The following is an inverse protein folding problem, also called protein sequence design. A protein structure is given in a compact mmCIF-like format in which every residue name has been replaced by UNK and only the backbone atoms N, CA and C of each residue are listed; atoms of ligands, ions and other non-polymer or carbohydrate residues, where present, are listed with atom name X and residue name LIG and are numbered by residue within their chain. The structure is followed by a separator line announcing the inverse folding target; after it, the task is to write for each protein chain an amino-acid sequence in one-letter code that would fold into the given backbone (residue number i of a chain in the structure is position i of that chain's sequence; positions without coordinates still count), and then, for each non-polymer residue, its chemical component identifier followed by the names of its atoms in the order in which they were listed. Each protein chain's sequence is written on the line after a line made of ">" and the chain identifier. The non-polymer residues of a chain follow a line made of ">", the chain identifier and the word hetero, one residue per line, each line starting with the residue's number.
data_IF_995078862075
#
_entry.id   IF_995078862075
#
_cell.length_a   1.000
_cell.length_b   1.000
_cell.length_c   1.000
_cell.angle_alpha   90.00
_cell.angle_beta   90.00
_cell.angle_gamma   90.00
#
_symmetry.space_group_name_H-M   'P 1'
#
loop_
_entity.id
_entity.type
_entity.pdbx_description
1 polymer ?
#
# COMPACT_ATOMS: atom_id res chain seq x y z
N UNK A 1 11.62 -27.76 0.15
CA UNK A 1 10.51 -27.03 0.62
C UNK A 1 11.38 -25.70 1.75
N UNK A 2 11.45 -24.72 1.24
CA UNK A 2 11.95 -23.70 1.60
C UNK A 2 11.24 -22.66 2.16
N UNK A 3 10.52 -21.85 3.52
CA UNK A 3 9.50 -21.40 3.86
C UNK A 3 9.93 -20.28 4.62
N UNK A 4 9.79 -18.99 3.50
CA UNK A 4 10.16 -17.85 4.33
C UNK A 4 9.28 -16.62 5.11
N UNK A 5 9.31 -16.42 6.20
CA UNK A 5 8.70 -15.90 6.84
C UNK A 5 8.61 -14.52 7.02
N UNK A 6 7.46 -13.99 6.97
CA UNK A 6 7.00 -12.61 7.08
C UNK A 6 7.36 -11.94 8.29
N UNK A 7 8.02 -10.90 8.23
CA UNK A 7 7.95 -10.09 9.53
C UNK A 7 6.56 -9.54 10.36
N UNK A 8 6.71 -10.26 11.59
CA UNK A 8 4.92 -9.85 12.70
C UNK A 8 5.37 -8.31 12.94
N UNK A 9 4.09 -7.67 13.04
CA UNK A 9 3.36 -6.86 13.97
C UNK A 9 3.37 -6.83 15.17
N UNK A 10 4.29 -6.55 16.53
CA UNK A 10 4.15 -7.00 17.70
C UNK A 10 5.18 -5.95 18.43
N UNK A 11 5.21 -5.11 19.14
CA UNK A 11 4.53 -4.15 19.94
C UNK A 11 5.42 -3.69 21.19
N UNK A 12 4.60 -2.49 21.65
CA UNK A 12 4.60 -1.56 23.09
C UNK A 12 5.91 -1.11 23.90
N UNK A 13 5.63 0.02 24.22
CA UNK A 13 6.40 0.31 25.36
C UNK A 13 7.96 1.23 25.51
N UNK A 14 7.55 2.43 25.53
CA UNK A 14 7.79 3.68 26.99
C UNK A 14 7.29 4.65 26.40
N UNK A 15 6.22 4.74 27.89
CA UNK A 15 5.99 6.31 28.39
C UNK A 15 7.01 6.60 29.12
N UNK A 16 7.43 8.21 28.63
CA UNK A 16 8.21 8.59 29.21
C UNK A 16 7.73 9.85 28.75
N UNK A 17 6.60 10.37 29.87
CA UNK A 17 6.27 11.80 31.03
C UNK A 17 6.88 13.01 30.06
N UNK A 18 6.10 14.04 30.60
CA UNK A 18 6.36 15.18 30.27
C UNK A 18 6.98 15.66 31.42
N UNK A 19 7.47 17.25 31.18
CA UNK A 19 8.56 17.85 31.88
C UNK A 19 7.54 19.03 32.24
N UNK A 20 6.69 19.12 33.11
CA UNK A 20 5.90 19.91 33.79
C UNK A 20 7.32 20.84 34.13
N UNK A 21 6.89 22.34 34.03
CA UNK A 21 7.15 23.60 34.44
C UNK A 21 7.39 23.52 35.93
N UNK A 22 8.16 23.56 36.42
CA UNK A 22 8.76 24.14 37.77
C UNK A 22 10.43 23.26 38.29
N UNK A 23 11.00 24.96 38.70
CA UNK A 23 12.15 24.79 39.54
C UNK A 23 12.79 26.32 39.20
N UNK A 24 12.31 27.59 39.34
CA UNK A 24 12.95 28.03 41.23
C UNK A 24 14.29 28.25 40.60
N UNK A 25 14.81 29.83 40.84
CA UNK A 25 15.77 30.35 41.94
C UNK A 25 17.00 30.67 41.18
N UNK A 26 17.36 31.92 40.36
CA UNK A 26 18.74 32.65 40.91
C UNK A 26 17.87 33.90 41.04
N UNK A 27 17.87 34.09 42.18
CA UNK A 27 17.45 35.77 42.35
C UNK A 27 18.77 36.70 42.37
N UNK A 28 18.74 37.67 41.81
CA UNK A 28 19.57 38.92 42.37
C UNK A 28 19.58 39.34 43.69
N UNK A 29 20.80 39.37 44.81
CA UNK A 29 20.13 40.02 45.87
C UNK A 29 21.08 41.52 45.73
N UNK A 30 19.51 42.80 45.86
CA UNK A 30 19.88 43.55 46.24
C UNK A 30 19.92 44.15 47.71
N UNK A 31 21.54 44.08 48.32
CA UNK A 31 21.64 44.13 49.87
C UNK A 31 21.55 46.08 49.94
N UNK A 32 20.79 46.03 50.91
CA UNK A 32 19.87 47.44 51.69
C UNK A 32 21.17 48.21 52.33
N UNK A 33 20.74 49.34 52.50
CA UNK A 33 20.75 50.67 53.29
C UNK A 33 22.01 50.82 54.38
N UNK A 34 22.17 52.31 54.37
CA UNK A 34 21.81 52.59 56.09
C UNK A 34 21.38 53.87 55.94
N UNK A 35 20.79 54.52 56.49
CA UNK A 35 20.41 55.80 56.82
C UNK A 35 21.01 56.49 57.68
N UNK A 36 20.97 57.75 57.90
CA UNK A 36 21.17 58.34 58.76
C UNK A 36 20.79 59.68 58.99
N UNK A 37 20.19 60.14 60.01
CA UNK A 37 18.71 61.24 59.99
C UNK A 37 19.74 62.02 61.63
N UNK A 38 18.83 63.26 61.41
CA UNK A 38 19.14 64.56 62.16
C UNK A 38 20.22 65.51 61.99
N UNK A 39 19.95 66.78 61.08
CA UNK A 39 19.13 67.64 62.31
C UNK A 39 20.30 68.46 62.85
N UNK A 40 20.76 69.59 63.01
CA UNK A 40 20.39 70.83 63.83
C UNK A 40 21.13 72.21 63.41
N UNK A 41 20.04 73.12 63.83
CA UNK A 41 20.07 74.72 63.29
C UNK A 41 20.46 74.93 64.80
N UNK A 42 21.95 76.29 64.11
CA UNK A 42 22.92 76.89 64.82
C UNK A 42 22.86 78.19 64.51
N UNK A 43 21.96 79.18 65.32
CA UNK A 43 22.06 80.29 64.38
C UNK A 43 23.35 81.48 65.54
N UNK A 44 23.04 82.87 64.60
CA UNK A 44 24.62 83.65 65.06
C UNK A 44 26.11 83.57 64.46
N UNK A 45 26.51 84.65 64.58
CA UNK A 45 26.12 85.95 64.48
C UNK A 45 27.47 86.85 64.51
N UNK A 46 27.38 87.62 63.22
CA UNK A 46 28.25 89.02 63.59
C UNK A 46 29.75 89.02 64.21
N UNK A 47 30.36 89.64 63.40
CA UNK A 47 31.62 90.57 63.32
C UNK A 47 32.93 90.32 63.23
N UNK A 48 33.16 91.58 62.24
CA UNK A 48 34.73 92.14 61.86
C UNK A 48 35.55 91.61 61.02
N UNK A 49 35.69 92.32 59.87
CA UNK A 49 36.96 92.70 59.47
C UNK A 49 38.25 92.83 60.30
N UNK A 50 39.23 91.91 59.76
CA UNK A 50 40.34 92.58 59.96
C UNK A 50 41.67 91.39 59.24
N UNK A 51 42.99 91.87 59.18
CA UNK A 51 43.98 91.10 58.44
C UNK A 51 44.21 89.98 57.22
N UNK A 52 44.37 90.37 56.05
CA UNK A 52 46.07 91.22 55.48
C UNK A 52 46.04 89.91 55.70
N UNK A 53 47.13 89.57 54.42
CA UNK A 53 47.98 88.88 53.85
C UNK A 53 48.83 87.85 54.60
N UNK A 54 48.44 86.42 54.18
CA UNK A 54 49.04 85.21 54.41
C UNK A 54 48.94 84.34 53.45
N UNK A 55 49.07 84.81 52.12
CA UNK A 55 49.63 83.92 51.47
C UNK A 55 51.04 83.54 52.13
N UNK A 56 51.74 81.99 51.34
CA UNK A 56 52.59 81.36 52.33
C UNK A 56 51.81 80.65 53.46
N UNK A 57 52.19 79.77 54.13
CA UNK A 57 52.86 78.30 53.50
C UNK A 57 51.97 77.09 53.57
N UNK A 58 51.86 76.71 51.74
CA UNK A 58 51.45 75.65 51.87
C UNK A 58 52.48 74.67 51.28
N UNK A 59 53.33 74.24 52.35
CA UNK A 59 54.76 72.79 51.55
C UNK A 59 55.18 72.98 50.20
N UNK A 60 56.10 73.61 49.65
CA UNK A 60 56.27 73.43 48.38
C UNK A 60 56.66 71.56 48.05
N UNK A 61 56.26 70.78 49.18
CA UNK A 61 55.94 69.34 48.80
C UNK A 61 54.75 69.00 48.26
N UNK A 62 53.88 69.49 48.65
CA UNK A 62 52.14 69.32 48.21
C UNK A 62 52.28 69.77 47.01
N UNK A 63 52.64 70.74 46.20
CA UNK A 63 52.41 70.71 44.33
C UNK A 63 53.47 70.05 43.83
N UNK A 64 54.53 69.38 44.42
CA UNK A 64 55.69 68.53 43.83
C UNK A 64 54.69 67.16 43.72
N UNK A 65 53.92 66.55 44.75
CA UNK A 65 53.51 65.53 44.71
C UNK A 65 51.80 65.36 44.12
N UNK A 66 51.77 66.93 44.01
CA UNK A 66 50.30 67.16 42.89
C UNK A 66 50.74 66.82 41.55
N UNK A 67 51.71 67.75 41.43
CA UNK A 67 52.24 67.39 39.92
C UNK A 67 52.71 66.18 39.63
N UNK A 68 52.87 65.21 39.75
CA UNK A 68 53.45 63.56 40.27
C UNK A 68 52.57 63.63 39.52
N UNK A 69 51.49 63.32 40.24
CA UNK A 69 49.84 63.02 40.33
C UNK A 69 48.98 63.49 39.02
N UNK A 70 49.29 64.60 38.33
CA UNK A 70 48.78 65.21 37.36
C UNK A 70 49.77 64.02 36.35
N UNK A 71 50.99 63.60 36.07
CA UNK A 71 51.71 62.99 35.51
C UNK A 71 51.16 61.67 35.14
N UNK A 72 50.90 60.82 36.74
CA UNK A 72 50.37 59.88 36.69
C UNK A 72 48.89 59.01 35.89
N UNK A 73 47.97 60.41 36.38
CA UNK A 73 46.66 60.64 35.87
C UNK A 73 46.61 61.05 34.46
N UNK A 74 47.43 61.51 33.71
CA UNK A 74 47.96 61.94 32.29
C UNK A 74 47.79 60.87 31.28
N UNK A 75 49.19 59.42 32.56
CA UNK A 75 49.35 58.79 31.60
C UNK A 75 47.95 57.77 31.38
N UNK A 76 47.53 57.79 32.49
CA UNK A 76 46.55 56.65 32.97
C UNK A 76 45.43 57.16 31.71
N UNK A 77 44.92 58.52 31.15
CA UNK A 77 44.14 58.86 30.03
C UNK A 77 44.69 58.59 29.33
N UNK A 78 45.61 58.39 28.72
CA UNK A 78 46.02 57.67 27.75
C UNK A 78 46.08 56.50 27.71
N UNK A 79 46.53 55.85 27.98
CA UNK A 79 46.15 54.33 28.20
C UNK A 79 45.05 54.50 27.87
N UNK A 80 44.21 54.75 28.89
CA UNK A 80 42.70 54.79 28.42
C UNK A 80 42.26 54.74 27.24
N UNK A 81 42.25 55.85 26.07
CA UNK A 81 42.27 56.17 25.14
C UNK A 81 42.97 55.32 24.17
N UNK A 82 43.55 54.72 24.61
CA UNK A 82 44.52 53.84 23.87
C UNK A 82 43.37 52.45 23.66
N UNK A 83 43.05 51.61 25.25
CA UNK A 83 42.14 50.77 25.07
C UNK A 83 41.11 51.19 24.65
N UNK A 84 40.32 52.24 24.46
CA UNK A 84 38.95 52.64 23.56
C UNK A 84 39.22 52.53 21.88
N UNK A 85 40.43 53.04 21.46
CA UNK A 85 40.50 52.73 20.37
C UNK A 85 40.29 51.20 19.55
N UNK A 86 41.77 50.58 20.56
CA UNK A 86 41.71 48.56 20.20
C UNK A 86 40.11 48.18 20.54
N UNK A 87 39.54 48.16 21.35
CA UNK A 87 37.95 48.44 21.80
C UNK A 87 36.98 48.46 20.50
N UNK A 88 37.27 49.93 19.79
CA UNK A 88 36.52 50.15 18.40
C UNK A 88 36.72 49.30 17.57
N UNK A 89 38.23 49.32 17.44
CA UNK A 89 38.59 48.61 16.19
C UNK A 89 38.12 47.08 16.33
N UNK A 90 38.34 46.15 17.32
CA UNK A 90 37.22 45.10 17.67
C UNK A 90 36.32 45.30 17.56
N UNK A 91 35.18 45.95 18.12
CA UNK A 91 33.88 46.08 17.60
C UNK A 91 33.49 46.26 16.37
N UNK A 92 34.31 47.44 15.53
CA UNK A 92 34.13 46.77 13.90
C UNK A 92 34.30 45.77 13.41
N UNK A 93 35.25 45.28 14.25
CA UNK A 93 35.51 43.87 13.23
C UNK A 93 34.83 42.46 13.71
N UNK A 94 34.25 42.77 14.90
CA UNK A 94 33.17 41.82 15.23
C UNK A 94 31.74 42.07 14.23
N UNK A 95 31.51 43.86 13.82
CA UNK A 95 30.04 44.15 13.13
C UNK A 95 30.38 43.10 11.72
N UNK A 96 31.82 43.61 10.81
CA UNK A 96 32.12 42.53 9.78
C UNK A 96 31.89 41.30 10.22
N UNK A 97 32.50 40.47 10.90
CA UNK A 97 32.25 39.18 11.09
C UNK A 97 30.30 38.89 11.13
N UNK A 98 29.93 39.51 12.20
CA UNK A 98 28.52 39.26 12.25
C UNK A 98 27.60 39.52 10.76
N UNK A 99 27.97 40.03 9.75
CA UNK A 99 27.48 40.38 8.66
C UNK A 99 27.93 39.25 7.76
N UNK A 100 29.16 38.93 8.01
CA UNK A 100 29.32 37.45 7.28
C UNK A 100 29.17 36.17 7.78
N UNK A 101 28.12 36.26 9.10
CA UNK A 101 27.76 35.06 9.56
C UNK A 101 26.52 35.11 9.09
N UNK A 102 25.67 36.07 9.22
CA UNK A 102 24.32 36.59 8.28
C UNK A 102 24.27 35.98 7.09
N UNK A 103 25.38 36.91 6.10
CA UNK A 103 25.34 36.08 4.72
C UNK A 103 25.21 34.80 4.87
N UNK A 104 26.83 33.48 5.76
CA UNK A 104 26.21 32.42 5.78
C UNK A 104 24.96 31.66 6.07
N UNK A 105 24.15 32.34 6.65
CA UNK A 105 23.04 31.96 7.36
C UNK A 105 22.10 31.38 6.55
N UNK A 106 22.06 33.01 5.49
CA UNK A 106 21.34 33.18 4.17
C UNK A 106 21.42 32.08 3.55
N UNK A 107 22.38 31.92 2.65
CA UNK A 107 22.99 30.75 1.71
C UNK A 107 22.85 29.03 2.86
N UNK A 108 22.75 29.06 4.03
CA UNK A 108 22.27 27.95 4.63
C UNK A 108 21.07 27.21 4.53
N UNK A 109 20.00 28.62 4.15
CA UNK A 109 18.12 28.47 4.29
C UNK A 109 18.11 28.03 3.02
N UNK A 110 18.82 29.03 2.27
CA UNK A 110 18.79 28.74 0.59
C UNK A 110 19.01 27.15 0.28
N UNK A 111 20.12 26.41 0.62
CA UNK A 111 20.51 25.29 0.53
C UNK A 111 19.68 23.96 0.67
N UNK A 112 19.74 24.39 2.15
CA UNK A 112 18.36 23.64 2.84
C UNK A 112 16.82 23.42 2.27
N UNK A 113 16.45 24.43 1.61
CA UNK A 113 15.21 24.51 0.61
C UNK A 113 15.46 23.91 -0.41
N UNK A 114 17.01 24.03 -1.57
CA UNK A 114 17.08 23.85 -2.73
C UNK A 114 17.01 21.96 -2.02
N UNK A 115 17.46 21.90 -1.34
CA UNK A 115 17.65 20.46 -0.76
C UNK A 115 15.94 19.43 -0.44
N UNK A 116 15.24 20.54 0.07
CA UNK A 116 14.00 20.07 0.20
C UNK A 116 13.38 20.35 -1.13
N UNK A 117 13.25 20.97 -2.01
CA UNK A 117 12.76 20.71 -3.60
C UNK A 117 13.35 19.25 -4.04
N UNK A 118 14.45 19.42 -3.58
CA UNK A 118 15.44 18.02 -4.58
C UNK A 118 15.08 16.75 -4.05
N UNK A 119 14.69 16.38 -2.96
CA UNK A 119 13.62 15.24 -2.17
C UNK A 119 12.40 15.49 -2.65
N UNK A 120 11.43 16.31 -2.34
CA UNK A 120 10.09 16.29 -3.31
C UNK A 120 10.22 15.86 -4.85
N UNK A 121 11.14 15.96 -5.70
CA UNK A 121 11.29 15.42 -7.02
C UNK A 121 11.93 14.54 -6.72
N UNK A 122 12.94 13.90 -5.85
CA UNK A 122 13.40 12.17 -6.01
C UNK A 122 11.92 11.20 -5.69
N UNK A 123 11.13 11.80 -4.46
CA UNK A 123 9.85 11.38 -4.22
C UNK A 123 8.95 11.22 -5.40
N UNK A 124 9.16 12.36 -6.37
CA UNK A 124 7.98 11.92 -7.38
C UNK A 124 8.70 11.15 -8.51
N UNK A 125 9.38 11.40 -8.32
CA UNK A 125 9.87 10.31 -9.83
C UNK A 125 10.12 8.68 -8.93
N UNK A 126 10.43 8.42 -7.84
CA UNK A 126 10.17 7.61 -7.71
C UNK A 126 8.92 6.67 -7.43
N UNK A 127 7.82 7.70 -6.77
CA UNK A 127 6.29 7.00 -7.56
C UNK A 127 5.70 6.64 -8.80
N UNK A 128 5.99 7.99 -9.70
CA UNK A 128 6.26 7.38 -11.17
C UNK A 128 6.41 5.98 -11.37
N UNK A 129 7.84 6.11 -10.80
CA UNK A 129 8.59 4.51 -11.39
C UNK A 129 7.64 3.19 -10.83
N UNK A 130 7.34 3.67 -9.92
CA UNK A 130 6.69 2.77 -9.00
C UNK A 130 5.52 1.94 -10.10
N UNK A 131 4.72 3.00 -9.86
CA UNK A 131 3.44 3.03 -11.18
C UNK A 131 3.88 2.58 -12.43
N UNK A 132 4.80 2.93 -13.38
CA UNK A 132 5.12 2.42 -14.65
C UNK A 132 6.04 1.12 -14.45
N UNK A 133 6.36 0.79 -13.09
CA UNK A 133 6.58 -0.74 -12.90
C UNK A 133 5.16 -1.71 -12.75
N UNK A 134 4.26 -1.58 -11.88
CA UNK A 134 3.10 -1.93 -11.58
C UNK A 134 2.53 -1.99 -13.38
N UNK A 135 2.46 -0.89 -13.55
CA UNK A 135 1.56 -1.03 -15.47
C UNK A 135 2.46 -1.97 -16.06
N UNK A 136 3.56 -2.30 -15.84
CA UNK A 136 4.91 -3.23 -16.60
C UNK A 136 4.15 -4.88 -16.35
N UNK A 137 4.28 -4.77 -15.00
CA UNK A 137 3.77 -6.44 -14.63
C UNK A 137 2.47 -6.64 -15.08
N UNK A 138 1.43 -5.46 -15.19
CA UNK A 138 -0.05 -5.80 -15.55
C UNK A 138 0.18 -6.42 -17.60
N UNK A 139 1.48 -5.27 -17.81
CA UNK A 139 0.83 -5.94 -19.27
C UNK A 139 2.04 -7.04 -20.03
N UNK A 140 3.01 -7.40 -18.93
CA UNK A 140 3.31 -8.53 -18.98
C UNK A 140 2.41 -10.09 -18.32
N UNK A 141 1.24 -9.91 -17.92
CA UNK A 141 0.59 -10.82 -17.20
C UNK A 141 -0.17 -10.69 -18.45
N UNK A 142 -1.06 -9.61 -18.80
CA UNK A 142 -1.59 -9.73 -20.16
C UNK A 142 -1.22 -10.53 -21.05
N UNK A 143 0.53 -10.28 -21.73
CA UNK A 143 1.01 -10.86 -22.87
C UNK A 143 1.04 -12.52 -22.59
N UNK A 144 1.30 -12.95 -21.54
CA UNK A 144 1.20 -14.22 -21.25
C UNK A 144 0.26 -14.79 -21.09
N UNK A 145 -0.86 -14.28 -20.92
CA UNK A 145 -2.04 -14.65 -21.19
C UNK A 145 -2.42 -15.08 -22.65
N UNK A 146 -2.12 -14.05 -22.73
CA UNK A 146 -2.82 -14.25 -24.68
C UNK A 146 -2.11 -14.90 -25.60
N UNK A 147 -1.07 -15.32 -24.94
CA UNK A 147 0.12 -16.16 -25.45
C UNK A 147 -0.15 -17.27 -24.91
N UNK A 148 -0.72 -17.65 -23.90
CA UNK A 148 -1.42 -18.57 -23.30
C UNK A 148 -2.49 -19.45 -24.17
N UNK A 149 -3.66 -18.39 -24.24
CA UNK A 149 -5.19 -18.51 -25.21
C UNK A 149 -4.45 -19.04 -26.23
N UNK A 150 -3.31 -18.12 -27.20
CA UNK A 150 -3.07 -18.52 -28.38
C UNK A 150 -2.84 -20.38 -28.88
N UNK A 151 -1.52 -20.59 -28.26
CA UNK A 151 -1.01 -21.87 -28.05
C UNK A 151 -2.09 -22.79 -27.80
N UNK A 152 -2.74 -22.71 -26.95
CA UNK A 152 -4.39 -23.77 -26.83
C UNK A 152 -5.12 -23.33 -27.54
N UNK A 153 -5.62 -22.53 -28.41
CA UNK A 153 -6.30 -22.28 -29.55
C UNK A 153 -5.17 -22.97 -30.70
N UNK A 154 -4.63 -22.68 -30.68
CA UNK A 154 -3.22 -23.42 -32.31
C UNK A 154 -3.83 -25.12 -31.61
N UNK A 155 -3.85 -25.44 -30.80
CA UNK A 155 -3.71 -27.09 -30.57
C UNK A 155 -5.03 -27.75 -30.65
N UNK A 156 -6.10 -26.60 -30.70
CA UNK A 156 -7.60 -26.95 -30.77
C UNK A 156 -7.73 -27.22 -32.37
N UNK A 157 -7.33 -25.79 -32.43
CA UNK A 157 -7.03 -26.05 -34.04
C UNK A 157 -7.02 -27.33 -35.18
N UNK A 158 -5.36 -27.54 -34.94
CA UNK A 158 -4.97 -29.10 -34.62
C UNK A 158 -5.52 -30.25 -34.85
N UNK A 159 -6.27 -30.35 -33.44
CA UNK A 159 -6.98 -31.34 -33.51
C UNK A 159 -8.34 -31.48 -34.31
N UNK A 160 -9.20 -30.30 -34.44
CA UNK A 160 -10.74 -30.15 -35.03
C UNK A 160 -9.66 -30.22 -36.94
N UNK A 161 -8.73 -29.84 -37.43
CA UNK A 161 -8.56 -30.33 -38.02
C UNK A 161 -8.06 -31.94 -38.42
N UNK A 162 -7.57 -32.44 -37.68
CA UNK A 162 -7.10 -34.05 -37.87
C UNK A 162 -8.65 -34.59 -37.71
N UNK A 163 -9.38 -34.44 -37.02
CA UNK A 163 -10.97 -34.65 -37.08
C UNK A 163 -11.83 -34.53 -38.34
N UNK A 164 -11.24 -33.43 -39.24
CA UNK A 164 -12.11 -33.49 -40.43
C UNK A 164 -11.16 -34.41 -41.19
N UNK A 165 -9.98 -34.21 -42.04
CA UNK A 165 -9.71 -34.98 -42.26
C UNK A 165 -9.68 -36.35 -41.98
N UNK A 166 -10.14 -37.34 -40.96
CA UNK A 166 -10.71 -38.44 -40.87
C UNK A 166 -11.97 -38.44 -41.68
N UNK A 167 -12.82 -37.62 -41.22
CA UNK A 167 -14.08 -37.56 -41.64
C UNK A 167 -14.05 -37.42 -43.11
N UNK A 168 -13.37 -36.89 -43.66
CA UNK A 168 -13.24 -36.42 -45.09
C UNK A 168 -12.90 -37.62 -45.83
N UNK A 169 -12.28 -38.69 -44.86
CA UNK A 169 -11.99 -39.81 -45.24
C UNK A 169 -12.79 -40.92 -45.35
N UNK A 170 -13.68 -40.56 -44.52
CA UNK A 170 -14.86 -41.65 -44.46
C UNK A 170 -15.75 -41.42 -45.56
N UNK A 171 -15.90 -40.29 -45.49
CA UNK A 171 -16.96 -39.73 -46.59
C UNK A 171 -16.47 -40.12 -47.83
N UNK A 172 -15.05 -40.09 -48.46
CA UNK A 172 -14.74 -40.34 -49.70
C UNK A 172 -14.99 -42.21 -49.82
N UNK A 173 -14.55 -42.96 -48.27
CA UNK A 173 -15.20 -44.51 -48.54
C UNK A 173 -16.36 -44.27 -49.29
N UNK A 174 -17.29 -43.86 -48.22
CA UNK A 174 -19.08 -44.18 -48.37
C UNK A 174 -18.82 -43.44 -50.02
N UNK A 175 -18.81 -42.44 -50.54
CA UNK A 175 -18.95 -41.87 -51.56
C UNK A 175 -18.41 -43.10 -52.59
N UNK A 176 -17.06 -44.18 -52.27
CA UNK A 176 -16.69 -45.14 -53.30
C UNK A 176 -18.04 -46.20 -53.28
N UNK A 177 -18.22 -46.39 -52.25
CA UNK A 177 -19.33 -47.30 -51.95
C UNK A 177 -20.42 -47.22 -52.73
N UNK A 178 -21.03 -45.90 -52.70
CA UNK A 178 -22.31 -45.97 -53.81
C UNK A 178 -22.02 -45.74 -54.77
N UNK A 179 -20.73 -45.82 -55.51
CA UNK A 179 -20.44 -45.37 -56.87
C UNK A 179 -20.33 -46.52 -57.24
N UNK A 180 -19.72 -47.87 -56.62
CA UNK A 180 -19.69 -49.08 -56.74
C UNK A 180 -21.13 -49.93 -56.97
N UNK A 181 -21.95 -49.54 -55.91
CA UNK A 181 -23.30 -50.04 -55.90
C UNK A 181 -24.51 -49.55 -57.62
N UNK A 182 -24.22 -48.63 -57.61
CA UNK A 182 -24.73 -47.50 -59.06
C UNK A 182 -23.93 -48.42 -60.43
N UNK A 183 -22.93 -48.81 -60.52
CA UNK A 183 -22.40 -49.67 -61.30
C UNK A 183 -22.79 -51.03 -61.55
N UNK A 184 -23.22 -51.25 -60.67
CA UNK A 184 -23.70 -53.22 -60.02
C UNK A 184 -25.08 -52.80 -61.06
N UNK A 185 -26.02 -52.51 -60.24
CA UNK A 185 -27.23 -52.36 -60.96
C UNK A 185 -27.44 -51.55 -62.13
N UNK A 186 -26.47 -50.99 -62.86
CA UNK A 186 -26.45 -51.08 -64.60
C UNK A 186 -26.67 -51.96 -65.15
N UNK A 187 -26.02 -53.45 -64.21
CA UNK A 187 -25.38 -54.54 -65.01
C UNK A 187 -27.20 -55.90 -65.07
N UNK A 188 -27.84 -55.40 -64.13
CA UNK A 188 -28.72 -56.92 -63.74
C UNK A 188 -30.00 -56.15 -63.84
N UNK A 189 -30.05 -55.60 -65.40
CA UNK A 189 -31.83 -55.66 -65.41
C UNK A 189 -32.05 -56.98 -66.19
N UNK A 190 -31.64 -58.10 -66.13
CA UNK A 190 -32.07 -59.83 -66.32
C UNK A 190 -31.94 -60.65 -65.24
N UNK A 191 -33.50 -61.18 -64.93
CA UNK A 191 -33.62 -62.27 -64.02
C UNK A 191 -33.98 -61.95 -62.40
N UNK A 192 -35.81 -62.06 -62.63
CA UNK A 192 -36.48 -62.40 -61.60
C UNK A 192 -35.85 -63.69 -60.59
N UNK A 193 -35.74 -62.57 -59.44
CA UNK A 193 -36.03 -63.96 -58.19
C UNK A 193 -36.47 -62.90 -56.94
N UNK A 194 -37.56 -63.87 -56.30
CA UNK A 194 -38.30 -63.59 -55.63
C UNK A 194 -37.77 -64.18 -53.84
N UNK A 195 -37.83 -62.83 -53.35
CA UNK A 195 -37.40 -62.72 -52.01
C UNK A 195 -38.21 -62.83 -50.64
N UNK A 196 -38.81 -63.61 -50.32
CA UNK A 196 -39.82 -63.94 -49.10
C UNK A 196 -38.77 -63.42 -47.65
N UNK A 197 -39.83 -61.52 -47.41
CA UNK A 197 -39.32 -61.25 -46.12
C UNK A 197 -38.86 -62.01 -44.65
N UNK A 198 -37.47 -62.07 -44.59
CA UNK A 198 -37.45 -62.71 -43.45
C UNK A 198 -38.20 -62.00 -42.06
N UNK A 199 -38.99 -62.82 -41.50
CA UNK A 199 -39.59 -62.09 -40.60
C UNK A 199 -38.81 -61.63 -39.24
N UNK A 200 -39.35 -59.95 -39.76
CA UNK A 200 -38.44 -59.65 -38.21
C UNK A 200 -39.27 -59.21 -36.83
N UNK A 201 -39.21 -60.95 -36.21
CA UNK A 201 -39.44 -61.25 -35.17
C UNK A 201 -38.66 -60.88 -34.33
N UNK A 202 -39.18 -60.08 -32.77
CA UNK A 202 -38.38 -59.81 -31.74
C UNK A 202 -37.50 -59.30 -31.54
N UNK A 203 -37.37 -58.02 -31.89
CA UNK A 203 -36.97 -56.33 -30.82
C UNK A 203 -38.07 -56.52 -30.20
N UNK A 204 -37.81 -56.64 -28.67
CA UNK A 204 -39.19 -55.96 -27.78
C UNK A 204 -39.67 -54.63 -28.40
N UNK A 205 -40.34 -54.61 -28.84
CA UNK A 205 -41.30 -53.28 -29.34
C UNK A 205 -41.25 -52.80 -27.74
N UNK A 206 -40.56 -51.52 -27.90
CA UNK A 206 -40.46 -50.66 -26.72
C UNK A 206 -42.03 -50.46 -26.33
N UNK A 207 -42.23 -50.88 -25.36
CA UNK A 207 -43.95 -50.14 -25.03
C UNK A 207 -44.09 -49.06 -24.71
N UNK A 208 -45.07 -48.40 -25.76
CA UNK A 208 -45.32 -47.15 -25.63
C UNK A 208 -45.10 -46.55 -24.22
N UNK A 209 -44.12 -45.97 -24.54
CA UNK A 209 -43.08 -45.37 -23.05
C UNK A 209 -44.64 -43.65 -22.38
N UNK A 210 -45.55 -44.34 -21.78
CA UNK A 210 -46.41 -42.96 -21.88
C UNK A 210 -45.69 -41.96 -21.66
N UNK A 211 -46.50 -40.51 -22.34
CA UNK A 211 -45.60 -39.20 -21.97
C UNK A 211 -45.58 -37.97 -20.83
N UNK A 212 -46.38 -39.18 -19.41
CA UNK A 212 -45.82 -39.22 -18.51
C UNK A 212 -44.62 -39.78 -17.74
N UNK A 213 -44.52 -40.79 -17.84
CA UNK A 213 -43.16 -41.57 -17.75
C UNK A 213 -41.84 -41.06 -18.37
N UNK A 214 -41.96 -40.93 -19.47
CA UNK A 214 -41.37 -39.70 -20.38
C UNK A 214 -41.28 -38.50 -19.58
N UNK A 215 -41.78 -37.72 -19.36
CA UNK A 215 -41.65 -36.54 -18.69
C UNK A 215 -41.11 -36.72 -17.47
N UNK A 216 -41.50 -37.89 -16.46
CA UNK A 216 -40.41 -38.38 -15.14
C UNK A 216 -39.41 -38.43 -15.18
N UNK A 217 -39.10 -38.77 -16.32
CA UNK A 217 -37.39 -39.35 -16.23
C UNK A 217 -36.77 -38.10 -16.83
N UNK A 218 -37.07 -37.30 -17.63
CA UNK A 218 -36.59 -36.19 -17.60
C UNK A 218 -36.58 -34.89 -16.55
N UNK A 219 -37.50 -35.26 -15.50
CA UNK A 219 -37.49 -34.59 -14.66
C UNK A 219 -36.11 -34.98 -13.71
N UNK A 220 -36.51 -36.28 -13.18
CA UNK A 220 -35.24 -36.94 -12.65
C UNK A 220 -33.92 -36.84 -13.13
N UNK A 221 -33.94 -36.65 -14.69
CA UNK A 221 -32.28 -36.32 -14.84
C UNK A 221 -31.86 -34.81 -15.13
N UNK A 222 -33.16 -34.15 -14.85
CA UNK A 222 -32.25 -32.07 -14.74
C UNK A 222 -32.38 -32.17 -13.30
N UNK A 223 -33.19 -32.93 -12.35
CA UNK A 223 -32.80 -33.43 -10.92
C UNK A 223 -31.29 -34.07 -10.00
N UNK A 224 -31.13 -34.66 -10.84
CA UNK A 224 -29.76 -35.97 -10.90
C UNK A 224 -28.36 -34.07 -11.46
N UNK A 225 -28.68 -33.50 -12.69
CA UNK A 225 -27.66 -32.59 -13.06
C UNK A 225 -27.76 -31.34 -12.14
N UNK A 226 -28.88 -30.88 -11.25
CA UNK A 226 -29.06 -30.12 -10.63
C UNK A 226 -28.16 -30.14 -9.47
N UNK A 227 -28.46 -31.55 -8.64
CA UNK A 227 -27.57 -31.97 -7.38
C UNK A 227 -26.28 -32.31 -7.66
N UNK A 228 -25.89 -31.95 -8.66
CA UNK A 228 -24.63 -32.77 -9.24
C UNK A 228 -23.64 -31.41 -9.05
N UNK A 229 -24.51 -30.54 -9.49
CA UNK A 229 -24.06 -29.08 -9.78
C UNK A 229 -23.79 -28.69 -8.60
N UNK A 230 -25.09 -28.51 -7.66
CA UNK A 230 -24.72 -28.07 -6.09
C UNK A 230 -23.76 -29.18 -5.05
N UNK A 231 -23.34 -30.26 -5.64
CA UNK A 231 -22.20 -31.01 -5.07
C UNK A 231 -20.44 -30.86 -5.67
N UNK A 232 -20.20 -29.91 -6.45
CA UNK A 232 -19.55 -29.43 -7.32
C UNK A 232 -18.91 -28.15 -6.43
N UNK A 233 -20.17 -27.50 -6.38
CA UNK A 233 -20.24 -26.40 -5.74
C UNK A 233 -19.35 -26.47 -4.43
N UNK A 234 -20.73 -27.56 -3.41
CA UNK A 234 -20.41 -26.96 -1.89
C UNK A 234 -19.18 -28.36 -1.28
N UNK A 235 -19.40 -29.38 -2.61
CA UNK A 235 -18.34 -30.16 -1.98
C UNK A 235 -18.46 -30.95 -0.46
N UNK A 236 -19.69 -30.58 -0.15
CA UNK A 236 -20.20 -31.18 0.91
C UNK A 236 -20.69 -32.88 0.98
N UNK A 237 -20.89 -33.74 2.77
CA UNK A 237 -21.06 -34.81 2.24
C UNK A 237 -22.58 -34.99 2.20
N UNK A 238 -23.69 -34.04 2.81
CA UNK A 238 -25.33 -33.79 2.39
C UNK A 238 -25.21 -33.81 0.79
N UNK A 239 -24.72 -32.79 -0.24
CA UNK A 239 -24.78 -32.41 -1.11
C UNK A 239 -24.56 -33.77 -2.34
N UNK A 240 -23.19 -34.36 -2.04
CA UNK A 240 -22.81 -35.48 -2.20
C UNK A 240 -24.03 -36.85 -2.32
N UNK A 241 -24.49 -37.28 -1.18
CA UNK A 241 -26.01 -37.94 -0.57
C UNK A 241 -26.77 -37.33 -1.49
N UNK A 242 -27.01 -36.17 -1.83
CA UNK A 242 -28.12 -36.03 -2.66
C UNK A 242 -28.06 -36.23 -3.99
N UNK A 243 -27.03 -35.64 -4.61
CA UNK A 243 -26.26 -36.70 -5.61
C UNK A 243 -26.52 -37.87 -6.10
N UNK A 244 -25.84 -38.87 -4.92
CA UNK A 244 -26.02 -40.28 -5.19
C UNK A 244 -27.61 -40.56 -4.84
N UNK A 245 -28.43 -39.86 -4.13
CA UNK A 245 -29.79 -40.56 -4.58
C UNK A 245 -30.58 -40.45 -5.61
N UNK A 246 -30.07 -38.57 -5.69
CA UNK A 246 -30.58 -38.66 -7.54
C UNK A 246 -30.13 -39.35 -8.64
N UNK A 247 -28.77 -39.80 -8.65
CA UNK A 247 -29.07 -41.02 -9.45
C UNK A 247 -29.69 -42.15 -9.63
N UNK A 248 -29.68 -42.63 -8.12
CA UNK A 248 -30.46 -44.17 -7.81
C UNK A 248 -31.63 -43.82 -8.40
N UNK A 249 -32.46 -42.58 -8.12
CA UNK A 249 -33.37 -42.45 -8.44
C UNK A 249 -33.84 -42.43 -10.29
N UNK A 250 -32.83 -41.87 -10.96
CA UNK A 250 -32.93 -42.02 -12.02
C UNK A 250 -32.63 -43.23 -13.00
N UNK A 251 -31.70 -44.44 -12.42
CA UNK A 251 -31.55 -45.43 -12.72
C UNK A 251 -32.41 -46.22 -12.09
N UNK A 252 -33.66 -45.86 -11.44
CA UNK A 252 -34.95 -47.14 -11.75
C UNK A 252 -35.96 -46.99 -12.71
N UNK A 253 -35.72 -45.62 -13.37
CA UNK A 253 -36.34 -45.82 -14.80
C UNK A 253 -35.99 -46.77 -15.78
N UNK A 254 -34.55 -47.13 -16.22
CA UNK A 254 -33.68 -48.00 -16.23
C UNK A 254 -33.35 -49.55 -16.00
N UNK A 255 -34.04 -49.91 -14.68
CA UNK A 255 -34.07 -50.99 -14.53
C UNK A 255 -35.34 -51.75 -13.99
N UNK A 256 -35.91 -51.15 -14.19
CA UNK A 256 -37.40 -51.68 -14.00
C UNK A 256 -37.36 -52.78 -14.68
N UNK A 257 -37.51 -54.09 -15.04
CA UNK A 257 -38.42 -55.19 -14.87
C UNK A 257 -39.39 -55.21 -14.24
N UNK A 258 -40.50 -55.83 -14.72
CA UNK A 258 -41.73 -55.87 -14.30
C UNK A 258 -42.05 -56.57 -12.88
N UNK A 259 -41.61 -55.64 -11.45
CA UNK A 259 -42.40 -56.07 -9.81
C UNK A 259 -43.61 -55.34 -9.60
N UNK A 260 -45.13 -55.56 -9.90
CA UNK A 260 -45.97 -55.45 -9.45
C UNK A 260 -45.76 -55.54 -7.59
N UNK A 261 -45.92 -54.77 -7.35
CA UNK A 261 -46.73 -54.11 -5.99
C UNK A 261 -46.30 -52.54 -5.86
N UNK A 262 -47.88 -52.16 -5.59
CA UNK A 262 -48.47 -50.82 -5.03
C UNK A 262 -47.30 -50.58 -3.55
N UNK A 263 -46.65 -49.23 -3.56
CA UNK A 263 -46.66 -48.97 -2.24
C UNK A 263 -46.36 -47.15 -2.77
N UNK A 264 -47.26 -46.39 -1.61
CA UNK A 264 -47.32 -44.83 -1.96
C UNK A 264 -45.89 -44.65 -1.69
N UNK A 265 -44.72 -43.58 -2.41
CA UNK A 265 -44.14 -42.82 -1.55
C UNK A 265 -43.84 -41.51 -1.76
N UNK A 266 -45.75 -41.04 -1.42
CA UNK A 266 -45.89 -39.47 -0.85
C UNK A 266 -44.30 -39.53 -0.08
N UNK A 267 -43.62 -38.00 -0.93
CA UNK A 267 -42.98 -37.14 0.08
C UNK A 267 -42.28 -35.56 -0.56
N UNK A 268 -42.97 -34.79 0.24
CA UNK A 268 -42.97 -33.46 -0.44
C UNK A 268 -41.81 -33.03 -1.03
N UNK A 269 -41.95 -32.06 -2.34
CA UNK A 269 -40.82 -31.28 -2.55
C UNK A 269 -41.54 -29.87 -2.17
N UNK A 270 -41.50 -29.11 -0.93
CA UNK A 270 -42.21 -27.89 -1.07
C UNK A 270 -40.42 -27.42 0.08
N UNK A 271 -39.80 -26.76 -0.71
CA UNK A 271 -38.89 -25.42 -0.49
C UNK A 271 -37.37 -25.72 0.29
N UNK A 272 -36.67 -25.72 -0.95
CA UNK A 272 -35.82 -24.88 -0.66
C UNK A 272 -34.95 -24.59 -2.07
#
# INVERSE_FOLDING_TARGET
>A
MVYTKTPSRESLSRKVNEPKVRNAAQSIPAKKRRDTVDKEQGKNGSGNNQDADNFSIYSSRDLEAEREELVLLRAQVEDLQRKLLEKEELLKSAEVSKNQVNSVHAQVEELKHEASQKDSFIKSIQIQLSDAKIKLADKQAALEKTQWEAMTSDKRVAKLQEELDAIQGDVSLIMSLFEGLTENDATLYSGDTDITPCCADDIPWMEDLDATKMQKMEEAREAYILAVATAKEKQDEESLALAAKARSYLQSFVFRTDDICDDEFECGWEHA
#
